data_IF_052993320851
#
_entry.id   IF_052993320851
#
_cell.length_a   1.000
_cell.length_b   1.000
_cell.length_c   1.000
_cell.angle_alpha   90.00
_cell.angle_beta   90.00
_cell.angle_gamma   90.00
#
_symmetry.space_group_name_H-M   'P 1'
#
loop_
_entity.id
_entity.type
_entity.pdbx_description
1 polymer ?
#
# COMPACT_ATOMS: atom_id res chain seq x y z
N UNK A 1 10.99 5.57 -17.22
CA UNK A 1 9.60 5.50 -16.79
C UNK A 1 9.66 6.22 -15.04
N UNK A 2 8.76 7.19 -14.82
CA UNK A 2 8.01 7.57 -13.75
C UNK A 2 6.91 7.11 -13.16
N UNK A 3 6.90 6.42 -12.33
CA UNK A 3 5.24 5.75 -11.61
C UNK A 3 4.92 6.48 -10.37
N UNK A 4 3.67 6.51 -10.21
CA UNK A 4 3.12 7.14 -9.85
C UNK A 4 2.50 6.36 -7.92
N UNK A 5 2.73 6.56 -6.91
CA UNK A 5 2.15 5.51 -6.16
C UNK A 5 0.61 5.79 -6.61
N UNK A 6 -0.05 4.60 -6.12
CA UNK A 6 -1.59 4.55 -6.60
C UNK A 6 -2.55 4.49 -5.30
N UNK A 7 -1.94 5.13 -4.21
CA UNK A 7 -2.53 5.53 -3.30
C UNK A 7 -2.28 7.50 -3.46
N UNK A 8 -4.12 7.68 -3.29
CA UNK A 8 -4.36 8.68 -3.78
C UNK A 8 -3.58 10.59 -3.01
N UNK A 9 -3.77 9.79 -1.76
CA UNK A 9 -2.97 10.94 -1.03
C UNK A 9 -1.67 11.04 -0.43
N UNK A 10 -0.62 9.97 -1.32
CA UNK A 10 0.44 9.95 -1.30
C UNK A 10 1.01 10.55 -1.79
N UNK A 11 0.98 11.12 -3.52
CA UNK A 11 1.51 11.73 -4.45
C UNK A 11 3.12 11.66 -4.86
N UNK A 12 3.75 10.85 -4.06
CA UNK A 12 5.17 10.04 -4.06
C UNK A 12 5.21 9.81 -5.57
N UNK A 13 6.35 10.30 -5.74
CA UNK A 13 6.58 9.65 -7.76
C UNK A 13 8.01 8.61 -7.31
N UNK A 14 7.28 7.44 -7.70
CA UNK A 14 8.49 6.42 -7.50
C UNK A 14 9.33 5.87 -9.10
N UNK A 15 10.35 5.57 -8.61
CA UNK A 15 11.12 4.99 -9.70
C UNK A 15 10.78 3.77 -9.91
N UNK A 16 11.66 3.26 -11.40
CA UNK A 16 11.04 1.88 -11.50
C UNK A 16 11.69 0.65 -10.59
N UNK A 17 12.84 1.11 -9.83
CA UNK A 17 12.88 0.53 -8.71
C UNK A 17 12.92 0.52 -6.96
N UNK A 18 11.94 1.01 -7.40
CA UNK A 18 11.24 1.72 -5.63
C UNK A 18 10.19 1.23 -5.51
N UNK A 19 9.35 0.90 -6.67
CA UNK A 19 7.81 0.80 -6.04
C UNK A 19 7.90 -0.69 -6.00
N UNK A 20 6.77 -0.93 -5.50
CA UNK A 20 5.74 -2.13 -4.89
C UNK A 20 4.89 -2.39 -5.38
N UNK A 21 4.92 -4.00 -6.35
CA UNK A 21 3.34 -4.32 -7.40
C UNK A 21 2.60 -4.79 -6.31
N UNK A 22 1.50 -4.44 -6.34
CA UNK A 22 0.00 -5.30 -5.62
C UNK A 22 -0.92 -5.48 -6.61
N UNK A 23 -1.62 -6.52 -6.78
CA UNK A 23 -2.57 -6.29 -7.77
C UNK A 23 -2.80 -5.61 -9.13
N UNK A 24 -1.36 -5.93 -9.49
CA UNK A 24 -1.16 -4.67 -11.02
C UNK A 24 -1.05 -2.88 -10.36
N UNK A 25 -1.19 -2.74 -9.58
CA UNK A 25 -1.20 -1.54 -8.77
C UNK A 25 0.10 -1.20 -7.99
N UNK A 26 1.13 -0.38 -8.63
CA UNK A 26 2.52 0.26 -7.80
C UNK A 26 2.16 1.50 -6.81
N UNK A 27 3.01 1.10 -5.90
CA UNK A 27 2.83 1.81 -4.62
C UNK A 27 4.51 1.86 -3.94
N UNK A 28 4.41 3.21 -3.63
CA UNK A 28 5.71 3.19 -2.77
C UNK A 28 5.87 2.26 -1.30
N UNK A 29 6.96 2.06 -1.00
CA UNK A 29 6.74 1.04 0.24
C UNK A 29 6.46 1.56 1.52
N UNK A 30 5.91 2.79 1.60
CA UNK A 30 5.88 2.80 2.68
C UNK A 30 3.81 2.51 2.71
N UNK A 31 3.47 3.15 1.77
CA UNK A 31 1.99 2.97 1.32
C UNK A 31 1.79 1.09 1.24
N UNK A 32 2.59 0.66 0.57
CA UNK A 32 2.43 -0.70 0.32
C UNK A 32 2.55 -1.87 1.88
N UNK A 33 3.56 -1.36 2.70
CA UNK A 33 3.29 -1.74 3.73
C UNK A 33 2.16 -1.35 4.92
N UNK A 34 1.65 -0.41 4.79
CA UNK A 34 0.07 0.09 5.22
C UNK A 34 -0.92 -0.41 4.84
N UNK A 35 -0.97 -1.19 3.68
CA UNK A 35 -1.85 -1.80 2.65
C UNK A 35 -1.71 -3.42 3.53
N UNK A 36 -0.92 -3.72 3.06
CA UNK A 36 -0.53 -5.33 3.42
C UNK A 36 -0.61 -5.45 5.41
N UNK A 37 -0.56 -4.58 5.93
CA UNK A 37 -0.49 -4.45 7.53
C UNK A 37 -1.70 -4.43 7.80
N UNK A 38 -2.96 -3.77 7.04
CA UNK A 38 -4.30 -3.71 7.49
C UNK A 38 -4.78 -5.19 6.67
N UNK A 39 -4.82 -5.79 5.48
CA UNK A 39 -4.99 -7.27 4.78
C UNK A 39 -4.42 -7.85 5.95
N UNK A 40 -3.74 -7.85 6.31
CA UNK A 40 -2.70 -9.13 7.43
C UNK A 40 -3.80 -9.23 8.96
N UNK A 41 -4.15 -7.76 9.58
CA UNK A 41 -4.86 -7.27 10.52
C UNK A 41 -6.20 -8.16 10.05
N UNK A 42 -7.03 -7.90 8.99
CA UNK A 42 -8.13 -8.73 8.50
C UNK A 42 -8.39 -10.05 8.65
N UNK A 43 -7.38 -10.23 7.47
CA UNK A 43 -7.07 -12.25 7.76
C UNK A 43 -7.00 -12.71 8.97
N UNK A 44 -6.24 -11.77 10.14
CA UNK A 44 -5.81 -12.23 11.20
C UNK A 44 -6.87 -12.27 12.35
N UNK A 45 -8.27 -12.19 11.54
CA UNK A 45 -9.45 -12.00 12.53
C UNK A 45 -9.60 -11.25 13.64
N UNK A 46 -8.95 -10.10 14.02
CA UNK A 46 -8.63 -9.15 15.19
C UNK A 46 -10.39 -8.49 14.89
N UNK A 47 -11.29 -8.96 16.38
CA UNK A 47 -12.64 -8.45 16.25
C UNK A 47 -12.83 -6.90 16.17
N UNK A 48 -13.56 -6.66 15.13
CA UNK A 48 -14.48 -4.89 15.40
C UNK A 48 -14.11 -4.37 16.58
N UNK A 49 -13.44 -3.55 17.06
CA UNK A 49 -13.67 -2.61 18.00
C UNK A 49 -13.12 -1.38 17.27
N UNK A 50 -14.70 -0.86 16.54
CA UNK A 50 -15.21 0.58 16.43
C UNK A 50 -15.73 0.81 17.83
N UNK A 51 -14.39 1.95 18.68
CA UNK A 51 -15.10 2.81 19.50
C UNK A 51 -13.81 3.57 19.83
#
# INVERSE_FOLDING_TARGET
MVHRCAVVNCGKILDEKEGVELDGERYCRECATLIMRDILARLAGRPDHQD
#
